data_IF_569540314952
#
_entry.id   IF_569540314952
#
_cell.length_a   1.000
_cell.length_b   1.000
_cell.length_c   1.000
_cell.angle_alpha   90.00
_cell.angle_beta   90.00
_cell.angle_gamma   90.00
#
_symmetry.space_group_name_H-M   'P 1'
#
loop_
_entity.id
_entity.type
_entity.pdbx_description
1 polymer ?
#
# COMPACT_ATOMS: atom_id res chain seq x y z
N UNK A 1 -13.94 22.98 -106.31
CA UNK A 1 -13.94 21.43 -106.27
C UNK A 1 -13.71 21.25 -104.71
N UNK A 2 -14.42 19.83 -104.12
CA UNK A 2 -14.86 20.03 -103.17
C UNK A 2 -13.81 18.55 -102.80
N UNK A 3 -12.62 18.02 -101.97
CA UNK A 3 -12.17 16.99 -101.85
C UNK A 3 -12.43 16.77 -100.69
N UNK A 4 -13.62 15.18 -100.58
CA UNK A 4 -13.73 14.47 -99.00
C UNK A 4 -12.28 13.86 -98.80
N UNK A 5 -12.17 14.28 -97.47
CA UNK A 5 -10.86 13.26 -96.54
C UNK A 5 -11.20 12.34 -95.71
N UNK A 6 -11.10 10.97 -96.94
CA UNK A 6 -11.49 9.70 -96.06
C UNK A 6 -10.60 9.33 -94.93
N UNK A 7 -10.79 9.68 -93.39
CA UNK A 7 -10.20 8.92 -92.05
C UNK A 7 -10.46 7.23 -92.26
N UNK A 8 -8.95 7.32 -92.77
CA UNK A 8 -8.41 5.88 -92.63
C UNK A 8 -8.18 5.50 -91.19
N UNK A 9 -9.27 4.69 -90.07
CA UNK A 9 -8.85 4.61 -88.93
C UNK A 9 -7.54 3.26 -88.92
N UNK A 10 -6.23 4.01 -88.54
CA UNK A 10 -5.18 2.95 -88.58
C UNK A 10 -4.98 2.62 -86.92
N UNK A 11 -5.51 1.19 -87.22
CA UNK A 11 -5.57 0.23 -85.67
C UNK A 11 -3.66 0.34 -85.32
N UNK A 12 -3.99 1.07 -84.19
CA UNK A 12 -2.87 1.20 -82.96
C UNK A 12 -2.60 -0.06 -82.78
N UNK A 13 -1.38 -0.13 -82.88
CA UNK A 13 -0.32 -1.47 -82.89
C UNK A 13 -0.32 -1.58 -81.56
N UNK A 14 -0.41 -3.22 -81.32
CA UNK A 14 -0.77 -3.74 -80.09
C UNK A 14 0.53 -3.06 -78.92
N UNK A 15 1.64 -3.20 -79.24
CA UNK A 15 2.77 -3.04 -78.71
C UNK A 15 3.25 -1.54 -78.20
N UNK A 16 2.33 -0.43 -78.92
CA UNK A 16 2.26 0.58 -78.45
C UNK A 16 1.56 0.90 -77.13
N UNK A 17 0.61 0.05 -76.78
CA UNK A 17 -0.44 0.09 -75.59
C UNK A 17 0.61 -0.32 -74.27
N UNK A 18 1.26 -1.54 -74.59
CA UNK A 18 2.18 -1.21 -73.18
C UNK A 18 2.98 -0.54 -72.96
N UNK A 19 3.64 -0.21 -73.94
CA UNK A 19 5.32 1.04 -73.33
C UNK A 19 3.89 2.57 -72.17
N UNK A 20 2.94 2.75 -73.00
CA UNK A 20 1.84 3.73 -72.17
C UNK A 20 1.30 3.41 -71.23
N UNK A 21 1.26 2.09 -70.70
CA UNK A 21 0.54 1.76 -69.60
C UNK A 21 1.72 0.91 -68.89
N UNK A 22 3.21 0.81 -68.83
CA UNK A 22 4.34 1.16 -68.22
C UNK A 22 4.88 2.42 -67.94
N UNK A 23 4.56 3.41 -68.56
CA UNK A 23 4.99 4.62 -68.46
C UNK A 23 3.94 5.36 -67.20
N UNK A 24 2.98 5.08 -67.17
CA UNK A 24 1.47 5.10 -65.83
C UNK A 24 1.82 4.67 -65.03
N UNK A 25 2.42 3.06 -64.89
CA UNK A 25 3.03 2.26 -63.57
C UNK A 25 4.02 2.90 -63.05
N UNK A 26 4.96 3.25 -63.10
CA UNK A 26 6.24 3.71 -63.41
C UNK A 26 5.65 5.10 -62.67
N UNK A 27 4.96 6.01 -63.37
CA UNK A 27 4.72 7.69 -62.84
C UNK A 27 3.87 7.24 -61.62
N UNK A 28 3.38 6.56 -61.57
CA UNK A 28 2.19 6.15 -60.07
C UNK A 28 3.02 5.64 -58.57
N UNK A 29 4.05 4.21 -59.56
CA UNK A 29 5.00 3.91 -58.35
C UNK A 29 6.02 5.13 -57.57
N UNK A 30 6.58 5.83 -58.43
CA UNK A 30 7.34 6.73 -58.42
C UNK A 30 6.61 8.19 -57.16
N UNK A 31 5.28 8.37 -57.42
CA UNK A 31 4.29 9.29 -56.86
C UNK A 31 3.76 8.53 -55.69
N UNK A 32 4.08 7.24 -55.61
CA UNK A 32 3.61 6.37 -53.86
C UNK A 32 5.06 6.35 -53.26
N UNK A 33 5.80 6.24 -53.87
CA UNK A 33 7.60 6.62 -53.05
C UNK A 33 7.32 7.70 -52.12
N UNK A 34 7.54 9.05 -53.19
CA UNK A 34 7.61 10.01 -52.80
C UNK A 34 6.39 10.51 -51.74
N UNK A 35 5.51 10.39 -51.90
CA UNK A 35 4.12 10.04 -50.81
C UNK A 35 4.57 9.69 -49.33
N UNK A 36 5.20 8.44 -49.54
CA UNK A 36 5.20 7.34 -48.43
C UNK A 36 6.77 7.91 -47.52
N UNK A 37 8.05 9.24 -48.77
CA UNK A 37 8.73 9.24 -48.07
C UNK A 37 8.36 10.56 -47.33
N UNK A 38 7.82 11.34 -47.66
CA UNK A 38 6.78 12.97 -47.25
C UNK A 38 6.01 12.59 -46.13
N UNK A 39 5.58 11.21 -45.87
CA UNK A 39 4.91 10.86 -44.80
C UNK A 39 5.75 10.24 -43.42
N UNK A 40 6.25 9.72 -43.96
CA UNK A 40 7.37 9.56 -42.64
C UNK A 40 8.12 10.29 -41.96
N UNK A 41 8.45 11.55 -42.85
CA UNK A 41 9.44 12.61 -42.56
C UNK A 41 8.45 13.09 -41.40
N UNK A 42 7.30 13.50 -41.99
CA UNK A 42 6.61 14.50 -41.12
C UNK A 42 6.27 14.18 -40.08
N UNK A 43 5.83 12.34 -39.73
CA UNK A 43 5.83 11.68 -38.92
C UNK A 43 6.93 11.44 -37.88
N UNK A 44 8.12 11.57 -38.56
CA UNK A 44 9.32 11.52 -37.49
C UNK A 44 9.43 13.18 -37.08
N UNK A 45 9.40 14.23 -37.61
CA UNK A 45 9.08 15.34 -36.63
C UNK A 45 8.24 15.64 -36.21
N UNK A 46 7.16 15.30 -35.95
CA UNK A 46 5.52 15.03 -34.93
C UNK A 46 6.25 14.49 -34.00
N UNK A 47 6.48 12.85 -34.28
CA UNK A 47 7.61 12.09 -33.15
C UNK A 47 8.89 13.10 -32.13
N UNK A 48 9.26 13.71 -33.11
CA UNK A 48 10.33 14.42 -32.50
C UNK A 48 9.72 15.66 -31.67
N UNK A 49 9.15 16.17 -31.76
CA UNK A 49 8.53 17.10 -31.25
C UNK A 49 7.81 16.98 -30.03
N UNK A 50 6.98 15.99 -30.48
CA UNK A 50 6.20 15.28 -28.88
C UNK A 50 7.11 14.84 -28.05
N UNK A 51 8.44 13.92 -28.20
CA UNK A 51 9.29 13.24 -27.66
C UNK A 51 9.62 14.57 -26.93
N UNK A 52 10.39 15.91 -27.75
CA UNK A 52 11.01 16.56 -27.12
C UNK A 52 10.12 17.32 -26.15
N UNK A 53 8.73 17.47 -26.46
CA UNK A 53 7.87 18.47 -25.40
C UNK A 53 7.71 17.34 -24.37
N UNK A 54 7.51 16.06 -24.34
CA UNK A 54 7.63 15.36 -23.08
C UNK A 54 8.60 15.68 -22.22
N UNK A 55 9.94 15.46 -22.94
CA UNK A 55 10.93 15.59 -22.37
C UNK A 55 11.09 17.16 -21.37
N UNK A 56 10.67 17.95 -22.31
CA UNK A 56 10.64 19.60 -21.31
C UNK A 56 9.72 19.32 -20.41
N UNK A 57 8.86 18.69 -20.52
CA UNK A 57 7.48 18.61 -19.42
C UNK A 57 7.64 17.84 -18.61
N UNK A 58 8.61 16.54 -18.47
CA UNK A 58 9.16 15.85 -17.83
C UNK A 58 10.44 16.83 -17.04
N UNK A 59 11.46 17.27 -17.65
CA UNK A 59 12.08 18.28 -17.17
C UNK A 59 11.73 19.21 -16.22
N UNK A 60 10.39 20.23 -16.43
CA UNK A 60 9.62 20.57 -15.55
C UNK A 60 9.17 20.54 -15.08
N UNK A 61 8.91 18.94 -14.76
CA UNK A 61 8.02 18.50 -13.61
C UNK A 61 9.62 18.33 -12.31
N UNK A 62 10.48 17.85 -12.99
CA UNK A 62 11.22 17.11 -12.04
C UNK A 62 12.03 18.71 -11.64
N UNK A 63 12.23 19.65 -12.36
CA UNK A 63 12.59 21.04 -11.68
C UNK A 63 12.07 21.22 -10.87
N UNK A 64 10.12 21.04 -10.86
CA UNK A 64 9.41 21.74 -10.21
C UNK A 64 9.12 21.25 -8.93
N UNK A 65 9.79 19.41 -8.99
CA UNK A 65 9.72 18.85 -7.65
C UNK A 65 10.93 18.79 -6.65
N UNK A 66 12.20 19.18 -7.77
CA UNK A 66 13.56 19.72 -6.91
C UNK A 66 13.24 20.98 -6.76
N UNK A 67 12.44 22.12 -6.68
CA UNK A 67 12.27 23.23 -6.25
C UNK A 67 10.89 23.38 -5.11
N UNK A 68 10.12 22.20 -5.45
CA UNK A 68 9.67 21.68 -4.09
C UNK A 68 10.77 21.41 -3.56
N UNK A 69 10.89 22.35 -2.08
CA UNK A 69 11.44 22.19 -1.04
C UNK A 69 9.79 21.11 -0.05
N UNK A 70 10.41 19.87 -0.49
CA UNK A 70 8.97 19.01 0.29
C UNK A 70 8.88 19.47 1.68
N UNK A 71 7.87 20.35 1.66
CA UNK A 71 7.35 20.84 2.80
C UNK A 71 7.37 20.24 3.84
N UNK A 72 8.46 19.77 4.87
CA UNK A 72 9.29 19.26 5.68
C UNK A 72 7.81 17.93 5.78
N UNK A 73 7.56 17.18 5.06
CA UNK A 73 6.87 16.08 5.05
C UNK A 73 7.04 15.29 6.71
N UNK A 74 5.96 15.90 7.49
CA UNK A 74 6.37 15.39 8.64
C UNK A 74 6.81 13.71 9.15
N UNK A 75 7.58 14.09 9.65
CA UNK A 75 8.58 12.76 9.51
C UNK A 75 7.52 11.92 10.60
N UNK A 76 7.01 11.00 9.88
CA UNK A 76 6.23 9.84 9.92
C UNK A 76 6.81 9.83 11.30
N UNK A 77 5.99 9.84 12.92
CA UNK A 77 6.27 9.78 14.32
C UNK A 77 5.46 8.49 14.57
N UNK A 78 6.45 7.57 15.48
CA UNK A 78 6.27 6.68 16.10
C UNK A 78 4.82 6.55 16.74
N UNK A 79 3.69 5.41 16.74
CA UNK A 79 2.44 5.29 17.29
C UNK A 79 2.62 4.00 18.38
N UNK A 80 3.44 3.22 18.44
CA UNK A 80 4.03 2.15 19.02
C UNK A 80 5.15 1.06 19.01
N UNK A 81 5.78 0.50 19.94
CA UNK A 81 6.74 -0.12 19.61
C UNK A 81 6.50 -1.57 19.26
N UNK A 82 7.26 -2.34 18.52
CA UNK A 82 7.09 -3.95 18.49
C UNK A 82 8.23 -4.56 18.60
N UNK A 83 8.33 -5.14 19.25
CA UNK A 83 9.68 -6.52 19.72
C UNK A 83 9.28 -7.91 19.45
N UNK A 84 10.34 -8.22 18.43
CA UNK A 84 10.09 -9.58 18.44
C UNK A 84 11.68 -10.31 18.79
N UNK A 85 11.71 -11.27 19.73
CA UNK A 85 12.31 -11.46 20.75
C UNK A 85 13.23 -10.44 21.30
N UNK A 86 14.65 -10.17 21.24
CA UNK A 86 15.83 -9.16 20.73
C UNK A 86 15.26 -7.67 20.68
N UNK A 87 15.01 -8.03 19.12
CA UNK A 87 14.86 -6.62 17.90
C UNK A 87 13.17 -6.14 18.20
N UNK A 88 13.47 -4.80 18.58
CA UNK A 88 12.10 -3.70 18.72
C UNK A 88 12.39 -3.08 17.38
N UNK A 89 10.97 -2.08 17.20
CA UNK A 89 10.69 -1.70 15.81
C UNK A 89 10.18 -0.78 15.82
N UNK A 90 10.31 0.48 15.71
CA UNK A 90 8.98 1.65 16.11
C UNK A 90 8.03 1.53 14.93
N UNK A 91 6.87 1.66 14.87
CA UNK A 91 5.52 1.55 14.01
C UNK A 91 4.76 3.14 14.01
N UNK A 92 4.28 3.21 12.94
CA UNK A 92 4.11 4.34 12.82
C UNK A 92 2.13 3.95 13.15
N UNK A 93 1.17 5.29 12.87
CA UNK A 93 -0.22 4.78 12.96
C UNK A 93 -0.53 4.00 12.03
N UNK A 94 -0.12 4.04 10.72
CA UNK A 94 -0.76 3.39 9.65
C UNK A 94 -0.14 1.50 9.89
N UNK A 95 1.16 1.19 10.17
CA UNK A 95 1.29 -0.08 10.86
C UNK A 95 2.62 -0.30 9.83
N UNK A 96 3.32 1.26 9.10
CA UNK A 96 4.70 1.11 8.94
C UNK A 96 5.64 1.14 9.44
N UNK A 97 6.67 0.00 9.26
CA UNK A 97 7.86 0.13 10.31
C UNK A 97 9.02 0.95 9.93
N UNK A 98 9.34 1.98 10.54
CA UNK A 98 10.24 3.12 10.30
C UNK A 98 11.58 2.78 10.62
N UNK A 99 11.83 2.36 11.72
CA UNK A 99 13.46 1.48 12.11
C UNK A 99 13.34 0.24 13.09
N UNK A 100 14.38 0.09 12.95
CA UNK A 100 14.70 -1.00 14.54
C UNK A 100 15.48 -0.56 15.33
N UNK A 101 14.75 -0.47 16.96
CA UNK A 101 15.33 0.11 17.76
C UNK A 101 15.81 -0.31 18.65
N UNK A 102 17.16 -0.24 18.91
CA UNK A 102 17.91 -0.93 20.29
C UNK A 102 17.51 -0.83 21.81
N UNK A 103 16.66 0.62 22.03
CA UNK A 103 16.78 1.07 23.13
C UNK A 103 15.16 2.24 23.49
N UNK A 104 15.86 2.44 24.93
CA UNK A 104 13.92 2.68 25.97
C UNK A 104 13.69 4.06 25.75
N UNK A 105 14.04 4.74 24.79
CA UNK A 105 14.13 6.27 25.18
C UNK A 105 12.55 6.71 24.73
N UNK A 106 11.10 5.91 24.24
CA UNK A 106 10.26 5.40 24.08
C UNK A 106 9.38 5.25 25.20
N UNK A 107 9.40 6.14 26.62
CA UNK A 107 8.49 5.71 27.64
C UNK A 107 7.17 5.68 27.44
N UNK A 108 6.85 6.43 26.55
CA UNK A 108 5.23 6.75 26.56
C UNK A 108 4.55 6.11 25.50
N UNK A 109 5.37 5.29 24.54
CA UNK A 109 4.72 4.58 23.72
C UNK A 109 4.27 2.92 23.96
N UNK A 110 3.19 2.50 23.66
CA UNK A 110 2.77 0.71 24.32
C UNK A 110 4.23 0.29 23.45
N UNK A 111 4.61 -0.66 24.09
CA UNK A 111 5.82 -1.26 23.60
C UNK A 111 4.66 -3.12 23.62
N UNK A 112 4.80 -4.23 22.78
CA UNK A 112 3.86 -4.67 22.34
C UNK A 112 5.47 -6.41 22.29
N UNK A 113 5.44 -7.39 23.05
CA UNK A 113 6.34 -8.50 22.54
C UNK A 113 5.85 -9.48 21.97
N UNK A 114 6.22 -9.81 20.88
CA UNK A 114 5.95 -11.23 19.96
C UNK A 114 7.22 -12.17 20.36
N UNK A 115 6.26 -13.39 20.47
CA UNK A 115 7.42 -14.78 20.61
C UNK A 115 7.65 -15.07 19.37
N UNK A 116 8.48 -14.64 18.12
CA UNK A 116 8.34 -15.08 17.03
C UNK A 116 9.82 -13.90 16.53
N UNK A 117 11.01 -14.91 15.81
CA UNK A 117 12.21 -14.50 15.46
C UNK A 117 12.42 -14.18 14.47
N UNK A 118 11.42 -13.87 13.70
CA UNK A 118 11.51 -13.22 12.37
C UNK A 118 11.85 -11.57 12.13
N UNK A 119 12.74 -10.96 11.53
CA UNK A 119 12.79 -9.96 11.37
C UNK A 119 11.80 -8.96 10.41
N UNK A 120 11.09 -7.86 10.76
CA UNK A 120 10.26 -6.74 10.04
C UNK A 120 11.18 -6.11 9.10
N UNK A 121 10.89 -5.78 8.03
CA UNK A 121 10.91 -5.15 7.00
C UNK A 121 11.02 -3.71 7.42
N UNK A 122 11.76 -2.99 7.07
CA UNK A 122 11.96 -1.38 7.39
C UNK A 122 11.51 -0.76 6.10
N UNK A 123 10.11 -0.01 6.23
CA UNK A 123 9.29 0.94 5.43
C UNK A 123 8.33 0.21 4.75
N UNK A 124 7.90 -0.97 5.43
CA UNK A 124 6.75 -2.02 4.73
C UNK A 124 5.57 -1.60 6.10
N UNK A 125 4.20 -2.02 5.30
CA UNK A 125 3.38 -1.98 6.13
C UNK A 125 3.20 -3.25 7.09
N UNK A 126 3.29 -3.89 8.21
CA UNK A 126 3.56 -4.95 8.83
C UNK A 126 1.89 -4.85 9.92
N UNK A 127 1.10 -4.45 10.06
CA UNK A 127 0.25 -4.43 10.69
C UNK A 127 -1.23 -3.46 10.16
N UNK A 128 -2.28 -3.90 10.69
CA UNK A 128 -3.02 -2.86 9.55
C UNK A 128 -3.71 -2.01 10.75
N UNK A 129 -4.24 -1.06 10.33
CA UNK A 129 -4.68 -0.05 11.22
C UNK A 129 -5.58 -0.42 11.92
N UNK A 130 -6.75 -1.34 11.79
CA UNK A 130 -7.22 -2.04 13.07
C UNK A 130 -6.77 -2.43 14.11
N UNK A 131 -5.74 -3.12 13.78
CA UNK A 131 -4.83 -3.86 15.23
C UNK A 131 -4.25 -2.71 15.56
N UNK A 132 -3.87 -1.64 15.24
CA UNK A 132 -3.62 -0.51 15.56
C UNK A 132 -4.16 0.55 16.78
N UNK A 133 -4.78 0.55 15.97
CA UNK A 133 -6.41 1.35 16.73
C UNK A 133 -6.89 0.30 18.11
N UNK A 134 -7.40 -0.95 17.77
CA UNK A 134 -7.33 -1.85 19.16
C UNK A 134 -6.66 -1.60 20.07
N UNK A 135 -5.19 -2.09 20.17
CA UNK A 135 -3.71 -1.61 21.06
C UNK A 135 -3.96 -0.38 21.76
N UNK A 136 -4.08 0.73 21.11
CA UNK A 136 -4.40 1.99 21.17
C UNK A 136 -5.57 2.43 22.08
N UNK A 137 -6.74 2.07 21.53
CA UNK A 137 -7.75 2.35 22.32
C UNK A 137 -7.91 0.98 24.10
N UNK A 138 -7.12 -0.06 23.73
CA UNK A 138 -7.53 -1.07 25.00
C UNK A 138 -6.59 -0.40 26.15
N UNK A 139 -5.51 0.27 25.77
CA UNK A 139 -4.23 0.98 26.96
C UNK A 139 -5.44 2.04 27.43
N UNK A 140 -6.74 3.05 26.96
CA UNK A 140 -7.29 3.90 27.31
C UNK A 140 -8.59 3.73 28.31
N UNK A 141 -8.98 1.88 27.76
CA UNK A 141 -10.09 1.29 28.85
C UNK A 141 -9.69 1.08 29.74
N UNK A 142 -8.30 0.33 29.95
CA UNK A 142 -8.34 0.03 30.85
C UNK A 142 -7.68 0.42 32.04
N UNK A 143 -7.11 1.75 31.73
CA UNK A 143 -6.67 2.50 32.81
C UNK A 143 -8.12 3.42 33.04
N UNK A 144 -9.02 3.94 32.15
CA UNK A 144 -10.18 4.64 32.86
C UNK A 144 -11.35 4.34 32.96
N UNK A 145 -11.70 2.38 33.10
CA UNK A 145 -12.61 2.09 33.50
C UNK A 145 -12.76 0.88 34.41
N UNK A 146 -11.21 0.04 34.78
CA UNK A 146 -11.32 -0.92 35.64
C UNK A 146 -10.26 -0.53 36.71
N UNK A 147 -9.57 0.70 36.74
CA UNK A 147 -7.95 0.18 37.40
C UNK A 147 -7.32 -0.43 37.14
N UNK A 148 -7.34 -1.20 36.29
CA UNK A 148 -6.57 -2.45 36.21
C UNK A 148 -5.53 -1.17 35.30
N UNK A 149 -3.80 -1.19 35.52
CA UNK A 149 -2.56 -0.88 35.19
C UNK A 149 -2.18 -1.31 34.55
N UNK A 150 -2.16 -1.85 32.83
CA UNK A 150 -1.49 -2.25 32.11
C UNK A 150 -0.15 -2.35 32.54
N UNK A 151 1.06 -3.36 32.48
CA UNK A 151 2.46 -3.68 32.68
C UNK A 151 3.00 -3.77 31.74
N UNK A 152 2.60 -4.71 30.78
CA UNK A 152 3.22 -5.19 29.69
C UNK A 152 1.79 -5.62 28.77
N UNK A 153 2.33 -5.37 27.23
CA UNK A 153 1.26 -6.42 26.34
C UNK A 153 2.26 -7.42 25.50
N UNK A 154 1.57 -8.43 25.42
CA UNK A 154 2.23 -9.94 24.71
C UNK A 154 1.70 -9.97 23.57
N UNK A 155 2.11 -10.44 22.52
CA UNK A 155 1.05 -11.38 21.12
C UNK A 155 2.13 -12.70 21.29
N UNK A 156 1.33 -13.75 21.14
CA UNK A 156 2.32 -14.77 20.86
C UNK A 156 2.64 -15.11 19.35
N UNK A 157 1.66 -14.85 18.33
CA UNK A 157 1.53 -14.14 17.51
C UNK A 157 0.53 -13.16 16.59
N UNK A 158 1.18 -12.24 15.74
CA UNK A 158 -0.63 -11.21 15.08
C UNK A 158 -1.52 -12.08 14.45
N UNK A 159 -0.79 -12.74 13.67
CA UNK A 159 -2.14 -13.49 13.45
C UNK A 159 -2.62 -14.47 13.88
N UNK A 160 -2.89 -14.63 15.72
CA UNK A 160 -3.27 -15.22 16.26
C UNK A 160 -4.92 -14.41 16.86
N UNK A 161 -4.55 -13.90 16.34
CA UNK A 161 -5.73 -12.65 16.72
C UNK A 161 -5.67 -12.42 18.01
N UNK A 162 -4.83 -12.13 18.75
CA UNK A 162 -4.61 -12.62 20.40
C UNK A 162 -3.56 -11.59 20.83
N UNK A 163 -3.99 -10.52 22.02
CA UNK A 163 -3.47 -9.37 22.50
C UNK A 163 -3.67 -10.41 24.10
N UNK A 164 -2.23 -10.42 24.78
CA UNK A 164 -2.04 -10.67 26.41
C UNK A 164 -1.74 -9.38 27.04
N UNK A 165 -2.13 -9.01 28.11
CA UNK A 165 -1.59 -7.92 29.20
C UNK A 165 -1.99 -8.43 30.22
N UNK A 166 -0.38 -8.08 30.80
CA UNK A 166 0.52 -8.25 31.77
C UNK A 166 -0.37 -7.09 32.71
N UNK A 167 -1.43 -7.08 33.73
CA UNK A 167 -1.10 -5.90 34.58
C UNK A 167 -0.43 -5.70 35.85
N UNK A 168 -0.19 -4.37 36.53
CA UNK A 168 0.83 -4.05 37.51
C UNK A 168 0.74 -5.05 38.78
N UNK A 169 -0.11 -6.24 39.14
CA UNK A 169 -0.11 -7.05 39.97
C UNK A 169 -0.21 -8.32 39.08
N UNK A 170 0.31 -8.42 38.35
CA UNK A 170 0.85 -10.08 37.56
C UNK A 170 -0.35 -10.51 37.20
N UNK A 171 -1.80 -10.05 37.02
CA UNK A 171 -2.79 -10.71 36.30
C UNK A 171 -2.57 -10.87 35.03
N UNK A 172 -3.15 -11.71 34.07
CA UNK A 172 -3.00 -11.66 32.27
C UNK A 172 -4.89 -11.56 32.21
N UNK A 173 -4.63 -10.91 31.20
CA UNK A 173 -6.13 -10.40 30.43
C UNK A 173 -5.69 -10.67 29.40
N UNK A 174 -6.59 -11.28 28.35
CA UNK A 174 -6.52 -12.28 27.47
C UNK A 174 -7.87 -11.50 26.63
N UNK A 175 -7.37 -10.94 25.02
CA UNK A 175 -8.26 -10.35 24.08
C UNK A 175 -8.02 -10.95 22.79
N UNK A 176 -8.88 -10.58 22.28
CA UNK A 176 -8.66 -11.13 20.52
C UNK A 176 -9.26 -10.14 20.14
N UNK A 177 -8.48 -9.46 19.10
CA UNK A 177 -8.11 -8.38 18.54
C UNK A 177 -8.92 -8.36 17.28
N UNK A 178 -9.96 -9.59 16.74
CA UNK A 178 -10.69 -9.63 15.79
C UNK A 178 -11.91 -9.84 16.13
N UNK A 179 -12.57 -9.38 17.88
CA UNK A 179 -13.68 -8.87 18.24
C UNK A 179 -14.07 -7.97 18.76
N UNK A 180 -15.05 -7.18 18.63
CA UNK A 180 -15.54 -5.95 19.42
C UNK A 180 -14.60 -5.74 20.69
N UNK A 181 -13.87 -4.31 20.91
CA UNK A 181 -12.93 -4.41 22.47
C UNK A 181 -13.68 -4.18 23.52
N UNK A 182 -15.15 -3.37 23.24
CA UNK A 182 -15.92 -2.71 24.13
C UNK A 182 -16.13 -3.53 24.94
N UNK A 183 -17.38 -4.73 23.97
CA UNK A 183 -18.03 -5.72 24.26
C UNK A 183 -17.28 -6.87 25.14
N UNK A 184 -15.73 -7.42 25.02
CA UNK A 184 -15.24 -8.22 25.61
C UNK A 184 -14.70 -7.70 27.13
N UNK A 185 -14.59 -6.31 27.17
CA UNK A 185 -13.96 -5.39 28.29
C UNK A 185 -15.37 -5.41 28.89
N UNK A 186 -16.56 -5.14 28.57
CA UNK A 186 -17.98 -5.37 29.28
C UNK A 186 -18.04 -6.26 29.84
N UNK A 187 -17.54 -7.16 29.32
CA UNK A 187 -17.99 -9.18 29.71
C UNK A 187 -17.13 -9.30 31.18
N UNK A 188 -15.56 -9.10 30.02
CA UNK A 188 -14.63 -9.21 31.72
C UNK A 188 -14.97 -8.37 32.82
N UNK A 189 -15.57 -6.99 32.87
CA UNK A 189 -16.13 -5.82 33.93
C UNK A 189 -16.96 -6.90 34.73
N UNK A 190 -18.26 -7.14 33.90
CA UNK A 190 -19.40 -7.84 34.40
C UNK A 190 -18.43 -8.97 35.69
N UNK A 191 -17.77 -10.18 34.85
CA UNK A 191 -17.07 -10.65 35.69
C UNK A 191 -16.37 -10.81 37.00
N UNK A 192 -15.70 -9.58 36.60
CA UNK A 192 -14.85 -9.18 38.03
C UNK A 192 -15.65 -8.59 39.05
N UNK A 193 -16.94 -8.35 38.62
CA UNK A 193 -17.76 -7.50 38.99
C UNK A 193 -18.21 -8.36 40.07
N UNK A 194 -18.73 -9.42 39.66
CA UNK A 194 -19.10 -10.92 40.78
C UNK A 194 -18.04 -12.19 41.68
N UNK A 195 -16.59 -11.38 40.80
CA UNK A 195 -15.68 -12.23 42.10
C UNK A 195 -15.89 -11.29 43.48
N UNK A 196 -15.47 -12.72 44.11
CA UNK A 196 -15.30 -11.88 46.15
C UNK A 196 -14.17 -11.38 45.76
N UNK A 197 -13.46 -10.69 47.07
CA UNK A 197 -12.44 -10.33 46.72
C UNK A 197 -11.24 -10.92 47.28
N UNK A 198 -11.87 -12.18 47.53
CA UNK A 198 -10.79 -13.44 47.69
C UNK A 198 -10.19 -14.17 46.12
N UNK A 199 -11.28 -13.89 45.52
CA UNK A 199 -11.22 -14.49 44.01
C UNK A 199 -10.69 -13.64 43.07
N UNK A 200 -10.81 -12.31 43.55
CA UNK A 200 -10.14 -11.33 42.38
C UNK A 200 -8.57 -11.39 43.07
N UNK A 201 -7.98 -11.44 44.21
CA UNK A 201 -6.66 -11.76 44.63
C UNK A 201 -5.97 -12.97 43.87
N UNK A 202 -6.81 -14.05 44.30
CA UNK A 202 -6.40 -15.15 43.58
C UNK A 202 -6.24 -15.68 41.97
N UNK A 203 -6.73 -14.40 41.31
CA UNK A 203 -6.87 -14.34 39.96
C UNK A 203 -5.35 -14.34 39.20
N UNK A 204 -5.44 -15.42 38.77
CA UNK A 204 -3.75 -15.51 37.68
C UNK A 204 -4.09 -14.72 36.27
N UNK A 205 -5.24 -15.16 35.19
CA UNK A 205 -5.74 -14.85 34.07
C UNK A 205 -7.14 -15.06 33.91
N UNK A 206 -7.78 -14.10 33.00
CA UNK A 206 -8.62 -13.77 32.54
C UNK A 206 -8.82 -13.72 31.01
N UNK A 207 -9.67 -13.92 30.20
CA UNK A 207 -10.07 -13.64 28.46
C UNK A 207 -11.39 -14.04 28.05
N UNK A 208 -11.73 -13.51 26.71
CA UNK A 208 -13.12 -13.46 26.44
C UNK A 208 -12.49 -14.88 25.17
N UNK A 209 -13.72 -15.89 24.84
CA UNK A 209 -13.26 -16.50 23.58
C UNK A 209 -13.95 -16.05 22.72
N UNK A 210 -14.09 -16.54 21.06
CA UNK A 210 -15.29 -15.98 20.05
C UNK A 210 -16.29 -15.75 20.08
N UNK A 211 -16.83 -16.33 21.62
CA UNK A 211 -18.54 -16.29 22.18
C UNK A 211 -18.77 -15.82 22.89
N UNK A 212 -17.85 -14.42 23.20
CA UNK A 212 -17.89 -13.73 24.57
C UNK A 212 -18.16 -14.64 25.90
N UNK A 213 -17.60 -15.49 25.77
CA UNK A 213 -17.57 -16.73 27.23
C UNK A 213 -16.28 -16.19 27.84
N UNK A 214 -16.13 -16.06 29.05
CA UNK A 214 -14.96 -15.64 29.94
C UNK A 214 -15.03 -17.05 30.59
N UNK A 215 -13.63 -17.17 30.13
CA UNK A 215 -12.35 -18.22 30.94
C UNK A 215 -11.51 -17.57 31.70
N UNK A 216 -11.58 -18.11 32.95
CA UNK A 216 -10.40 -17.34 33.86
C UNK A 216 -9.54 -18.63 34.53
N UNK A 217 -8.71 -18.70 35.37
CA UNK A 217 -8.43 -19.61 36.55
C UNK A 217 -7.99 -18.42 37.59
N UNK A 218 -7.94 -19.17 38.96
CA UNK A 218 -7.54 -18.48 40.31
C UNK A 218 -6.67 -19.86 40.38
N UNK A 219 -5.17 -19.06 41.21
CA UNK A 219 -4.48 -19.83 42.29
C UNK A 219 -5.32 -20.36 43.54
#
# INVERSE_FOLDING_TARGET
>A
MIKNYKYKNKRLNKTSKFSLVLLILVGLGASYFLFNEYYLEKENIAYTSIKSSIYNLAGKIYDKAENMDFAESAKPEPNLIWCRMENCYLIDKNGIVLKEHNVVEFLDLIKIKEEVVWPLEINKKFIDLEIINFITDIQKLMFSKTSIQPKEYLTPNIYTNRLEIISSDNKKFIFNIGNDLYDQFLVINKTLEQFSKEQRKNLKYMGVDIDSQVYYMLE
#
